data_IF_157322231950
#
_entry.id   IF_157322231950
#
_cell.length_a   1.000
_cell.length_b   1.000
_cell.length_c   1.000
_cell.angle_alpha   90.00
_cell.angle_beta   90.00
_cell.angle_gamma   90.00
#
_symmetry.space_group_name_H-M   'P 1'
#
loop_
_entity.id
_entity.type
_entity.pdbx_description
1 polymer ?
#
# COMPACT_ATOMS: atom_id res chain seq x y z
N UNK A 1 12.85 2.42 15.46
CA UNK A 1 12.77 3.32 16.19
C UNK A 1 13.58 4.24 16.89
N UNK A 2 14.88 4.33 17.50
CA UNK A 2 15.70 5.02 18.39
C UNK A 2 15.62 4.16 19.64
N UNK A 3 15.42 2.76 18.66
CA UNK A 3 15.75 1.67 19.65
C UNK A 3 16.63 2.09 20.91
N UNK A 4 17.80 2.71 20.07
CA UNK A 4 18.80 3.00 21.06
C UNK A 4 18.56 3.94 22.75
N UNK A 5 17.67 4.97 22.29
CA UNK A 5 17.45 5.86 23.28
C UNK A 5 16.67 5.67 24.22
N UNK A 6 15.45 4.32 23.71
CA UNK A 6 14.47 3.55 24.49
C UNK A 6 15.70 2.83 25.31
N UNK A 7 16.53 1.80 24.74
CA UNK A 7 17.06 1.47 25.62
C UNK A 7 18.14 1.63 26.85
N UNK A 8 18.98 3.12 26.39
CA UNK A 8 19.33 3.90 27.42
C UNK A 8 18.54 4.62 28.35
N UNK A 9 17.08 4.26 28.44
CA UNK A 9 16.31 5.23 28.95
C UNK A 9 15.68 4.09 29.86
N UNK A 10 15.68 2.35 29.66
CA UNK A 10 15.32 1.51 30.36
C UNK A 10 16.76 1.03 31.53
N UNK A 11 17.80 1.00 30.68
CA UNK A 11 19.45 1.49 31.63
C UNK A 11 19.76 1.78 32.27
N UNK A 12 19.29 3.19 32.24
CA UNK A 12 19.86 4.57 33.11
C UNK A 12 20.02 4.08 34.39
N UNK A 13 19.20 3.39 35.23
CA UNK A 13 19.15 2.80 36.64
C UNK A 13 19.83 1.98 37.25
N UNK A 14 20.60 1.61 36.53
CA UNK A 14 21.51 0.18 36.60
C UNK A 14 22.73 0.85 35.81
N UNK A 15 23.00 1.16 34.50
CA UNK A 15 24.57 2.25 34.13
C UNK A 15 24.50 3.83 33.63
N UNK A 16 25.18 3.86 33.86
CA UNK A 16 25.16 5.43 33.79
C UNK A 16 24.90 6.01 32.42
N UNK A 17 24.25 7.07 32.35
CA UNK A 17 24.01 7.33 30.91
C UNK A 17 25.12 7.84 30.38
N UNK A 18 25.96 8.25 30.29
CA UNK A 18 27.43 9.04 29.69
C UNK A 18 27.80 7.75 29.27
N UNK A 19 27.90 7.15 29.94
CA UNK A 19 28.96 5.15 29.74
C UNK A 19 27.74 4.53 28.40
N UNK A 20 26.37 4.44 28.76
CA UNK A 20 25.97 3.98 27.46
C UNK A 20 25.76 4.97 26.31
N UNK A 21 25.69 5.47 26.75
CA UNK A 21 26.05 6.66 25.43
C UNK A 21 26.94 6.60 24.84
N UNK A 22 28.25 6.40 25.46
CA UNK A 22 30.04 6.49 24.79
C UNK A 22 29.50 4.76 24.13
N UNK A 23 29.01 3.74 24.95
CA UNK A 23 29.50 2.59 23.92
C UNK A 23 28.31 2.47 22.83
N UNK A 24 27.11 3.37 23.08
CA UNK A 24 26.31 3.08 22.16
C UNK A 24 26.61 4.20 20.74
N UNK A 25 27.74 4.63 20.95
CA UNK A 25 28.34 5.77 19.99
C UNK A 25 26.84 6.95 19.76
N UNK A 26 26.45 7.45 20.51
CA UNK A 26 25.47 8.33 20.36
C UNK A 26 26.16 9.71 21.48
N UNK A 27 25.46 10.53 20.81
CA UNK A 27 25.51 11.96 22.07
C UNK A 27 24.52 12.23 23.20
N UNK A 28 25.03 12.21 24.48
CA UNK A 28 24.16 12.74 25.52
C UNK A 28 23.13 13.39 25.44
N UNK A 29 23.56 14.89 24.76
CA UNK A 29 22.75 16.03 24.09
C UNK A 29 21.52 15.43 23.50
N UNK A 30 21.75 14.28 22.34
CA UNK A 30 20.53 13.92 21.72
C UNK A 30 19.72 13.16 22.48
N UNK A 31 20.08 12.37 23.41
CA UNK A 31 19.36 11.61 24.49
C UNK A 31 18.72 12.34 25.11
N UNK A 32 18.77 13.70 26.21
CA UNK A 32 18.05 14.27 26.73
C UNK A 32 16.93 14.91 25.56
N UNK A 33 17.58 15.56 24.39
CA UNK A 33 16.23 15.93 23.24
C UNK A 33 15.58 15.25 23.33
N UNK A 34 15.78 14.02 23.17
CA UNK A 34 14.99 12.92 22.52
C UNK A 34 13.69 12.66 23.97
N UNK A 35 14.75 12.64 25.22
CA UNK A 35 13.58 13.01 26.41
C UNK A 35 12.69 13.78 26.49
N UNK A 36 13.22 15.31 26.47
CA UNK A 36 12.36 16.45 26.33
C UNK A 36 11.55 16.40 25.13
N UNK A 37 11.44 15.53 24.37
CA UNK A 37 10.77 15.57 23.08
C UNK A 37 9.43 14.27 23.28
N UNK A 38 9.07 13.65 24.39
CA UNK A 38 8.77 12.20 24.56
C UNK A 38 6.97 12.80 24.87
N UNK A 39 6.55 13.89 25.43
CA UNK A 39 4.94 14.09 25.20
C UNK A 39 4.71 14.47 24.21
N UNK A 40 5.57 15.19 23.19
CA UNK A 40 5.16 15.83 21.96
C UNK A 40 5.07 14.44 20.54
N UNK A 41 5.76 12.99 20.93
CA UNK A 41 5.74 11.93 20.63
C UNK A 41 4.41 11.17 20.53
N UNK A 42 4.40 11.28 21.82
CA UNK A 42 2.83 10.23 22.61
C UNK A 42 1.57 11.33 21.94
N UNK A 43 1.68 12.56 21.76
CA UNK A 43 0.46 13.53 21.40
C UNK A 43 0.54 13.21 19.51
N UNK A 44 1.10 13.22 19.20
CA UNK A 44 1.86 12.85 17.68
C UNK A 44 1.05 11.43 17.31
N UNK A 45 1.67 10.21 18.07
CA UNK A 45 1.26 9.28 17.81
C UNK A 45 -0.21 8.91 18.40
N UNK A 46 -1.21 9.59 19.45
CA UNK A 46 -2.33 9.19 19.45
C UNK A 46 -3.07 10.04 18.24
N UNK A 47 -3.16 11.13 18.15
CA UNK A 47 -3.20 11.57 16.92
C UNK A 47 -3.22 11.25 15.57
N UNK A 48 -2.18 9.93 15.19
CA UNK A 48 -2.54 9.70 13.97
C UNK A 48 -2.87 8.38 14.42
N UNK A 49 -3.35 7.65 15.60
CA UNK A 49 -4.27 6.91 16.11
C UNK A 49 -5.77 7.30 15.90
N UNK A 50 -6.28 8.44 16.19
CA UNK A 50 -7.12 8.95 16.06
C UNK A 50 -7.66 8.75 14.29
N UNK A 51 -6.83 9.38 13.91
CA UNK A 51 -6.69 9.12 12.42
C UNK A 51 -6.67 8.40 10.97
N UNK A 52 -5.96 7.05 11.95
CA UNK A 52 -6.37 5.99 11.43
C UNK A 52 -7.56 4.99 11.84
N UNK A 53 -8.45 5.31 13.01
CA UNK A 53 -9.76 4.93 12.79
C UNK A 53 -10.49 5.81 11.83
N UNK A 54 -10.81 7.12 11.49
CA UNK A 54 -11.26 7.85 10.68
C UNK A 54 -11.17 7.05 9.28
N UNK A 55 -9.86 6.71 9.21
CA UNK A 55 -9.51 6.62 8.36
C UNK A 55 -9.80 4.64 7.78
N UNK A 56 -10.08 3.86 8.54
CA UNK A 56 -10.61 2.47 8.57
C UNK A 56 -11.98 2.31 8.57
N UNK A 57 -12.83 3.38 9.18
CA UNK A 57 -14.08 3.22 9.59
C UNK A 57 -14.22 3.82 7.56
N UNK A 58 -13.49 4.92 7.10
CA UNK A 58 -14.12 4.93 5.42
C UNK A 58 -13.72 4.02 4.56
N UNK A 59 -12.81 3.32 4.97
CA UNK A 59 -12.44 2.50 4.11
C UNK A 59 -13.58 1.33 4.24
N UNK A 60 -13.83 1.25 5.41
CA UNK A 60 -15.38 -0.18 5.76
C UNK A 60 -16.00 0.30 5.04
N UNK A 61 -16.82 1.25 5.05
CA UNK A 61 -18.03 2.33 4.37
C UNK A 61 -17.96 2.33 2.78
N UNK A 62 -16.57 2.29 2.23
CA UNK A 62 -16.04 2.05 1.01
C UNK A 62 -15.81 0.66 0.58
N UNK A 63 -16.32 -0.31 1.38
CA UNK A 63 -16.22 -1.69 1.52
C UNK A 63 -15.42 -2.49 0.59
N UNK A 64 -14.28 -1.62 1.34
CA UNK A 64 -12.30 -1.25 1.15
C UNK A 64 -11.99 -1.34 -0.21
N UNK A 65 -12.26 -0.37 -0.70
CA UNK A 65 -12.58 -0.14 -2.67
C UNK A 65 -11.81 1.31 -2.47
N UNK A 66 -11.40 1.94 -1.37
CA UNK A 66 -11.02 3.98 -1.40
C UNK A 66 -9.62 3.30 -1.32
N UNK A 67 -8.84 3.90 -2.22
CA UNK A 67 -7.43 3.60 -1.89
C UNK A 67 -7.18 5.45 -1.05
N UNK A 68 -5.53 5.81 -0.98
CA UNK A 68 -4.86 7.15 -0.66
C UNK A 68 -5.97 8.11 -0.93
N UNK A 69 -5.69 8.43 -2.37
CA UNK A 69 -6.64 9.54 -3.30
C UNK A 69 -8.02 9.62 -3.07
N UNK A 70 -8.64 8.45 -2.97
CA UNK A 70 -10.37 8.83 -2.32
C UNK A 70 -10.72 8.92 -1.01
N UNK A 71 -9.48 8.16 -0.17
CA UNK A 71 -9.44 8.42 1.18
C UNK A 71 -9.32 9.76 2.08
N UNK A 72 -8.70 10.04 1.37
CA UNK A 72 -7.93 11.76 1.22
C UNK A 72 -8.84 13.26 1.17
N UNK A 73 -9.51 12.24 -0.29
CA UNK A 73 -10.78 13.59 -0.35
C UNK A 73 -12.31 13.06 0.53
N UNK A 74 -12.11 12.16 1.01
CA UNK A 74 -13.34 11.71 1.80
C UNK A 74 -13.07 12.85 2.98
N UNK A 75 -12.08 12.55 3.85
CA UNK A 75 -10.78 13.09 5.05
C UNK A 75 -11.50 15.08 5.25
N UNK A 76 -10.81 15.46 3.45
CA UNK A 76 -11.11 16.70 3.19
C UNK A 76 -12.96 17.25 3.21
N UNK A 77 -14.04 16.20 2.49
CA UNK A 77 -15.38 16.55 2.72
C UNK A 77 -15.87 16.42 4.13
N UNK A 78 -15.09 15.90 4.92
CA UNK A 78 -15.51 15.90 6.30
C UNK A 78 -14.63 16.91 7.21
N UNK A 79 -14.09 18.03 6.51
CA UNK A 79 -13.47 19.29 6.80
C UNK A 79 -11.97 19.22 7.75
N UNK A 80 -11.52 17.85 7.39
CA UNK A 80 -10.34 17.36 7.78
C UNK A 80 -9.15 17.42 6.96
N UNK A 81 -8.64 18.78 7.43
CA UNK A 81 -7.03 19.47 7.04
C UNK A 81 -6.00 18.35 7.06
N UNK A 82 -5.70 17.61 6.23
CA UNK A 82 -4.54 16.51 6.65
C UNK A 82 -4.06 16.12 5.19
N UNK A 83 -2.74 16.54 5.27
CA UNK A 83 -1.60 15.84 4.30
C UNK A 83 -1.79 14.50 3.62
N UNK A 84 -1.82 14.54 1.99
CA UNK A 84 -2.05 13.05 1.64
C UNK A 84 -1.11 12.44 1.88
N UNK A 85 0.35 12.60 1.98
CA UNK A 85 1.85 12.59 2.19
C UNK A 85 1.68 11.13 3.68
N UNK A 86 0.40 11.94 4.51
CA UNK A 86 0.23 11.55 6.07
C UNK A 86 -0.91 10.54 6.13
N UNK A 87 -2.12 10.52 5.33
CA UNK A 87 -2.66 9.41 4.78
C UNK A 87 -2.08 8.27 4.48
N UNK A 88 -1.42 8.48 3.55
CA UNK A 88 -0.75 7.30 2.72
C UNK A 88 0.42 6.24 3.95
N UNK A 89 1.30 7.31 4.49
CA UNK A 89 1.83 6.60 5.64
C UNK A 89 0.95 6.04 6.77
N UNK A 90 0.46 6.53 7.08
CA UNK A 90 -0.82 5.56 8.19
C UNK A 90 -1.43 4.63 7.58
N UNK A 91 -2.24 4.88 6.10
CA UNK A 91 -2.83 3.39 5.35
C UNK A 91 -1.69 2.50 5.17
N UNK A 92 -0.53 2.39 5.05
CA UNK A 92 0.95 1.92 4.87
C UNK A 92 1.07 0.86 6.21
N UNK A 93 1.18 1.56 7.47
CA UNK A 93 1.24 1.44 8.71
C UNK A 93 0.51 0.12 9.10
N UNK A 94 -0.81 0.99 8.74
CA UNK A 94 -2.07 -0.48 8.95
C UNK A 94 -2.67 -1.11 8.07
N UNK A 95 -1.79 -1.26 6.73
CA UNK A 95 -2.15 -2.69 6.04
C UNK A 95 -3.56 -2.09 4.94
N UNK A 96 -3.95 -0.75 4.92
CA UNK A 96 -5.07 -0.40 4.62
C UNK A 96 -4.60 -0.72 2.92
N UNK A 97 -5.11 -1.03 2.49
CA UNK A 97 -5.05 -0.33 0.56
C UNK A 97 -6.17 -0.63 -0.41
N UNK A 98 -6.73 0.19 -1.39
CA UNK A 98 -7.50 0.69 -1.93
C UNK A 98 -7.45 -0.74 -3.28
N UNK A 99 -8.99 -0.50 -3.78
CA UNK A 99 -8.61 -1.84 -5.18
C UNK A 99 -8.26 -0.76 -6.06
N UNK A 100 -7.23 -1.53 -6.83
CA UNK A 100 -7.38 -0.58 -8.11
C UNK A 100 -7.65 -1.62 -9.28
N UNK A 101 -8.74 -1.49 -9.54
CA UNK A 101 -9.37 -2.12 -11.21
C UNK A 101 -8.59 -1.59 -12.11
N UNK A 102 -7.84 -2.90 -12.34
CA UNK A 102 -6.67 -2.91 -13.73
C UNK A 102 -8.25 -2.77 -14.91
N UNK A 103 -8.19 -1.65 -15.51
CA UNK A 103 -9.51 -1.61 -16.80
C UNK A 103 -9.03 -2.64 -17.82
N UNK A 104 -9.83 -3.57 -18.06
CA UNK A 104 -9.57 -4.65 -18.52
C UNK A 104 -10.03 -3.75 -20.28
N UNK A 105 -8.84 -3.81 -21.04
CA UNK A 105 -8.79 -3.03 -22.44
C UNK A 105 -8.91 -4.79 -23.40
N UNK A 106 -10.23 -5.08 -23.56
CA UNK A 106 -10.56 -5.66 -24.19
C UNK A 106 -10.63 -5.18 -25.70
N UNK A 107 -9.74 -5.67 -26.80
CA UNK A 107 -9.27 -4.70 -27.75
C UNK A 107 -10.44 -5.80 -28.70
N UNK A 108 -10.65 -7.18 -28.69
CA UNK A 108 -11.66 -8.53 -28.84
C UNK A 108 -12.82 -7.82 -28.29
N UNK A 109 -13.96 -6.86 -29.37
CA UNK A 109 -15.47 -7.26 -29.64
C UNK A 109 -15.79 -8.03 -30.72
N UNK A 110 -16.47 -9.17 -30.22
CA UNK A 110 -16.86 -9.51 -31.05
C UNK A 110 -17.65 -8.93 -31.80
N UNK A 111 -17.73 -9.02 -33.39
CA UNK A 111 -19.03 -8.89 -34.27
C UNK A 111 -19.86 -9.21 -34.24
N UNK A 112 -21.02 -7.89 -34.14
CA UNK A 112 -22.39 -8.17 -33.28
C UNK A 112 -23.45 -9.61 -35.11
N UNK A 113 -22.87 -9.70 -36.08
CA UNK A 113 -23.39 -10.46 -36.80
C UNK A 113 -22.34 -11.65 -37.53
N UNK A 114 -21.43 -11.56 -36.54
CA UNK A 114 -20.29 -12.98 -37.19
C UNK A 114 -20.78 -14.46 -36.34
N UNK A 115 -20.93 -15.04 -36.82
CA UNK A 115 -21.37 -16.28 -36.48
C UNK A 115 -20.00 -17.39 -35.89
N UNK A 116 -20.24 -17.11 -34.51
CA UNK A 116 -18.71 -18.36 -33.84
C UNK A 116 -18.30 -19.06 -34.97
N UNK A 117 -17.03 -19.27 -35.49
CA UNK A 117 -16.21 -20.91 -35.63
C UNK A 117 -16.60 -21.67 -34.79
N UNK A 118 -17.33 -22.63 -35.77
CA UNK A 118 -17.49 -23.83 -34.90
C UNK A 118 -16.17 -24.57 -33.72
N UNK A 119 -16.09 -24.20 -32.97
CA UNK A 119 -14.99 -25.03 -31.55
C UNK A 119 -15.13 -26.44 -32.06
N UNK A 120 -14.05 -27.16 -32.97
CA UNK A 120 -13.93 -28.22 -33.45
C UNK A 120 -13.41 -29.50 -32.32
N UNK A 121 -12.59 -28.69 -30.87
CA UNK A 121 -12.13 -29.10 -30.06
C UNK A 121 -12.56 -29.29 -29.23
N UNK A 122 -13.94 -28.88 -28.90
CA UNK A 122 -14.50 -28.64 -27.66
C UNK A 122 -13.92 -28.05 -26.31
N UNK A 123 -12.76 -27.14 -26.53
CA UNK A 123 -11.52 -26.70 -25.96
C UNK A 123 -11.24 -27.61 -24.44
N UNK A 124 -11.25 -29.38 -25.82
CA UNK A 124 -10.33 -29.66 -25.24
C UNK A 124 -8.64 -29.20 -26.09
N UNK A 125 -8.20 -29.51 -25.23
CA UNK A 125 -6.26 -29.11 -25.65
C UNK A 125 -5.52 -30.40 -25.47
N UNK A 126 -5.75 -31.66 -24.52
CA UNK A 126 -5.32 -32.69 -24.75
C UNK A 126 -4.93 -33.80 -25.88
N UNK A 127 -3.07 -33.48 -25.96
CA UNK A 127 -2.89 -34.74 -27.06
C UNK A 127 -1.86 -35.27 -26.71
N UNK A 128 -2.01 -36.91 -27.36
CA UNK A 128 -0.86 -37.76 -27.29
C UNK A 128 0.40 -37.58 -27.69
N UNK A 129 0.33 -36.50 -28.86
CA UNK A 129 1.67 -36.27 -29.64
C UNK A 129 1.49 -34.82 -29.72
N UNK A 130 2.52 -34.19 -30.65
CA UNK A 130 2.58 -33.04 -30.69
C UNK A 130 2.31 -32.89 -32.15
N UNK A 131 1.71 -31.45 -32.80
CA UNK A 131 1.01 -31.54 -34.17
C UNK A 131 -0.42 -32.08 -34.20
N UNK A 132 -0.72 -32.85 -33.22
CA UNK A 132 -2.50 -33.11 -33.39
C UNK A 132 -3.62 -32.36 -33.22
N UNK A 133 -3.04 -31.01 -31.99
CA UNK A 133 -3.71 -30.27 -31.40
C UNK A 133 -2.91 -28.66 -31.48
N UNK A 134 -3.68 -27.64 -32.42
CA UNK A 134 -2.81 -26.61 -32.59
C UNK A 134 -3.42 -25.40 -31.94
N UNK A 135 -2.47 -24.66 -30.78
CA UNK A 135 -3.34 -23.72 -30.15
C UNK A 135 -2.42 -22.51 -30.94
N UNK A 136 -3.05 -21.06 -30.82
CA UNK A 136 -2.29 -19.89 -30.55
C UNK A 136 -3.10 -19.40 -30.35
N UNK A 137 -2.11 -18.16 -29.57
CA UNK A 137 -2.47 -16.55 -29.13
C UNK A 137 -2.42 -15.53 -29.89
N UNK A 138 -2.97 -14.23 -29.97
CA UNK A 138 -2.84 -13.42 -30.29
C UNK A 138 -2.31 -12.34 -29.52
N UNK A 139 -0.83 -11.87 -29.58
CA UNK A 139 -0.36 -10.86 -28.42
C UNK A 139 -0.48 -9.19 -29.58
N UNK A 140 -1.06 -8.63 -28.55
CA UNK A 140 -1.32 -7.06 -29.59
C UNK A 140 -0.35 -6.45 -29.13
N UNK A 141 0.71 -5.52 -30.01
CA UNK A 141 1.78 -5.08 -29.93
C UNK A 141 1.39 -3.12 -29.51
N UNK A 142 1.66 -2.55 -28.55
CA UNK A 142 1.20 -1.26 -28.69
C UNK A 142 2.39 -0.44 -29.44
N UNK A 143 1.87 0.19 -30.53
CA UNK A 143 2.37 1.27 -31.52
C UNK A 143 2.03 2.53 -31.36
N UNK A 144 3.10 3.50 -31.71
CA UNK A 144 2.27 5.18 -31.83
C UNK A 144 1.40 5.14 -32.81
N UNK A 145 1.48 4.34 -33.84
CA UNK A 145 0.26 4.06 -35.04
C UNK A 145 -0.96 3.76 -34.30
N UNK A 146 -1.00 2.51 -33.33
CA UNK A 146 -1.74 1.99 -32.78
C UNK A 146 -1.89 0.78 -32.49
N UNK A 147 -2.45 -0.15 -32.19
CA UNK A 147 -2.43 -1.63 -31.62
C UNK A 147 -2.09 -2.02 -32.79
N UNK A 148 -1.17 -3.27 -33.32
CA UNK A 148 -1.30 -4.25 -33.96
C UNK A 148 -1.35 -5.54 -33.46
#
# INVERSE_FOLDING_TARGET
MNDVYAFIEAEKTTHGVALLCRLLKVARSSFYAWLAGEQARTARKAADDALAHEITVLHIASKHTYGVPRIHAELCRLERRVNRKRVERIMRERNIAGITRRKRRSLTRPAKKAVPATDLLGRDFTASAPGQRLVGDITYIATDEGWL
#
